data_IF_980667153691
#
_entry.id   IF_980667153691
#
_cell.length_a   1.000
_cell.length_b   1.000
_cell.length_c   1.000
_cell.angle_alpha   90.00
_cell.angle_beta   90.00
_cell.angle_gamma   90.00
#
_symmetry.space_group_name_H-M   'P 1'
#
loop_
_entity.id
_entity.type
_entity.pdbx_description
1 polymer ?
#
# COMPACT_ATOMS: atom_id res chain seq x y z
N UNK A 1 13.09 -32.12 8.43
CA UNK A 1 13.55 -30.57 9.07
C UNK A 1 12.26 -29.88 9.73
N UNK A 2 12.29 -29.71 10.44
CA UNK A 2 11.63 -28.79 11.61
C UNK A 2 11.42 -27.59 11.23
N UNK A 3 10.05 -27.21 10.38
CA UNK A 3 9.63 -25.78 9.98
C UNK A 3 10.19 -24.70 11.45
N UNK A 4 10.59 -23.44 11.45
CA UNK A 4 10.63 -23.16 12.85
C UNK A 4 9.31 -22.18 12.24
N UNK A 5 8.22 -22.05 13.39
CA UNK A 5 7.20 -21.49 13.14
C UNK A 5 7.43 -19.98 13.50
N UNK A 6 7.02 -18.59 13.52
CA UNK A 6 7.02 -17.44 14.24
C UNK A 6 6.02 -17.97 16.00
N UNK A 7 6.53 -17.53 16.95
CA UNK A 7 6.11 -17.29 17.90
C UNK A 7 4.86 -17.07 18.18
N UNK A 8 4.05 -17.46 19.29
CA UNK A 8 2.51 -17.46 19.41
C UNK A 8 2.53 -16.00 19.36
N UNK A 9 3.32 -15.49 20.53
CA UNK A 9 3.50 -14.38 20.62
C UNK A 9 3.98 -13.23 19.76
N UNK A 10 5.25 -13.20 19.04
CA UNK A 10 5.16 -12.39 17.89
C UNK A 10 3.96 -12.40 16.88
N UNK A 11 3.44 -13.49 16.31
CA UNK A 11 2.40 -13.16 15.82
C UNK A 11 1.06 -12.21 16.17
N UNK A 12 0.33 -12.87 17.72
CA UNK A 12 -0.11 -11.72 18.14
C UNK A 12 0.30 -10.05 18.53
N UNK A 13 1.54 -10.22 18.51
CA UNK A 13 2.24 -8.77 18.56
C UNK A 13 2.03 -8.07 17.24
N UNK A 14 2.21 -8.57 15.88
CA UNK A 14 2.07 -8.38 14.82
C UNK A 14 0.19 -8.18 14.49
N UNK A 15 -0.43 -8.79 14.81
CA UNK A 15 -1.80 -8.59 14.51
C UNK A 15 -2.19 -7.07 15.45
N UNK A 16 -1.47 -6.99 16.57
CA UNK A 16 -2.01 -5.84 17.34
C UNK A 16 -1.64 -4.54 16.49
N UNK A 17 -0.29 -4.63 16.43
CA UNK A 17 0.58 -3.52 15.30
C UNK A 17 -0.22 -3.29 14.63
N UNK A 18 -0.89 -3.99 13.23
CA UNK A 18 -1.48 -3.72 12.19
C UNK A 18 -3.27 -3.46 12.44
N UNK A 19 -3.50 -3.82 13.75
CA UNK A 19 -4.67 -2.91 13.71
C UNK A 19 -4.99 -1.91 14.03
N UNK A 20 -3.80 -1.57 15.12
CA UNK A 20 -2.88 0.07 15.35
C UNK A 20 -3.11 0.61 14.11
N UNK A 21 -2.02 0.46 13.27
CA UNK A 21 -2.16 0.71 12.12
C UNK A 21 -3.27 1.58 11.43
N UNK A 22 -4.40 0.10 11.20
CA UNK A 22 -5.59 0.17 10.39
C UNK A 22 -6.36 1.17 11.38
N UNK A 23 -6.23 0.91 12.35
CA UNK A 23 -7.35 2.20 13.45
C UNK A 23 -6.29 3.73 13.09
N UNK A 24 -5.34 3.72 13.09
CA UNK A 24 -4.62 5.34 13.28
C UNK A 24 -4.63 6.05 11.83
N UNK A 25 -4.80 5.26 10.74
CA UNK A 25 -4.50 6.19 9.37
C UNK A 25 -5.82 5.57 8.77
N UNK A 26 -6.80 5.37 9.73
CA UNK A 26 -8.43 5.51 9.29
C UNK A 26 -8.54 4.09 7.89
N UNK A 27 -7.61 3.90 7.87
CA UNK A 27 -7.67 2.53 6.24
C UNK A 27 -8.48 1.60 6.65
N UNK A 28 -9.34 0.97 5.84
CA UNK A 28 -10.21 0.42 5.57
C UNK A 28 -9.97 -0.98 6.40
N UNK A 29 -10.27 -1.98 7.16
CA UNK A 29 -9.93 -2.76 7.69
C UNK A 29 -10.17 -4.20 6.63
N UNK A 30 -11.04 -3.54 5.85
CA UNK A 30 -10.92 -5.23 4.58
C UNK A 30 -9.97 -4.42 3.41
N UNK A 31 -9.44 -3.13 3.51
CA UNK A 31 -8.73 -2.87 2.17
C UNK A 31 -7.57 -4.03 2.01
N UNK A 32 -6.90 -3.96 0.72
CA UNK A 32 -6.47 -4.69 0.09
C UNK A 32 -4.74 -5.58 0.76
N UNK A 33 -4.30 -5.73 0.69
CA UNK A 33 -2.81 -6.54 1.72
C UNK A 33 -3.15 -6.67 3.04
N UNK A 34 -3.88 -6.23 3.91
CA UNK A 34 -4.16 -6.35 5.17
C UNK A 34 -4.70 -7.53 5.59
N UNK A 35 -6.27 -7.62 4.99
CA UNK A 35 -7.24 -8.61 5.58
C UNK A 35 -6.78 -10.11 5.55
N UNK A 36 -5.87 -10.20 4.82
CA UNK A 36 -5.25 -11.32 5.07
C UNK A 36 -4.94 -11.82 6.23
N UNK A 37 -3.63 -10.95 5.92
CA UNK A 37 -3.06 -10.94 7.37
C UNK A 37 -3.54 -10.87 8.78
N UNK A 38 -4.38 -10.70 8.81
CA UNK A 38 -5.61 -9.96 10.13
C UNK A 38 -6.45 -11.54 10.27
N UNK A 39 -6.57 -12.36 9.25
CA UNK A 39 -7.60 -13.87 9.42
C UNK A 39 -7.02 -15.17 9.15
N UNK A 40 -5.94 -14.87 8.15
CA UNK A 40 -5.04 -16.05 7.79
C UNK A 40 -3.69 -16.45 8.81
N UNK A 41 -3.35 -17.37 8.81
CA UNK A 41 -1.71 -18.18 9.57
C UNK A 41 -0.63 -17.23 8.81
N UNK A 42 -0.02 -16.49 9.68
CA UNK A 42 0.89 -15.44 9.37
C UNK A 42 2.38 -16.28 8.89
N UNK A 43 2.50 -17.41 9.22
CA UNK A 43 3.40 -18.63 8.61
C UNK A 43 3.01 -19.11 7.44
N UNK A 44 2.32 -19.19 7.10
CA UNK A 44 1.11 -19.55 5.59
C UNK A 44 1.49 -18.83 4.09
N UNK A 45 1.22 -16.89 5.07
CA UNK A 45 1.89 -15.54 4.20
C UNK A 45 3.08 -15.88 3.98
N UNK A 46 3.78 -15.62 4.73
CA UNK A 46 5.29 -15.73 5.10
C UNK A 46 5.70 -16.72 4.05
N UNK A 47 5.56 -17.97 3.90
CA UNK A 47 5.73 -19.01 3.26
C UNK A 47 5.43 -18.45 1.60
N UNK A 48 3.95 -17.62 1.59
CA UNK A 48 3.85 -17.23 0.24
C UNK A 48 4.62 -16.50 -0.45
N UNK A 49 5.00 -15.29 0.21
CA UNK A 49 6.12 -14.58 0.22
C UNK A 49 7.46 -14.99 -0.11
N UNK A 50 7.93 -15.51 0.82
CA UNK A 50 9.59 -15.98 0.49
C UNK A 50 9.81 -17.16 0.43
N UNK A 51 10.63 -17.64 -0.38
CA UNK A 51 11.11 -19.00 -0.80
C UNK A 51 11.38 -19.78 0.56
N UNK A 52 11.52 -20.95 0.31
CA UNK A 52 11.63 -21.92 1.36
C UNK A 52 13.64 -21.80 2.37
N UNK A 53 14.29 -21.41 1.46
CA UNK A 53 15.83 -21.27 1.73
C UNK A 53 15.90 -20.11 2.47
N UNK A 54 14.79 -18.62 2.46
CA UNK A 54 15.09 -17.61 2.99
C UNK A 54 14.31 -17.85 4.55
N UNK A 55 12.72 -18.36 3.72
CA UNK A 55 11.39 -18.47 5.28
C UNK A 55 12.22 -18.41 6.67
N UNK A 56 12.90 -19.50 7.23
CA UNK A 56 13.47 -19.16 8.27
C UNK A 56 14.05 -18.17 8.83
N UNK A 57 15.14 -17.65 7.73
CA UNK A 57 15.84 -16.56 8.24
C UNK A 57 15.00 -15.03 8.77
N UNK A 58 13.99 -15.14 7.58
CA UNK A 58 12.66 -14.29 7.60
C UNK A 58 11.80 -14.04 9.32
N UNK A 59 11.53 -15.59 9.36
CA UNK A 59 10.73 -15.52 10.92
C UNK A 59 12.00 -15.63 12.03
N UNK A 60 12.90 -15.69 11.86
CA UNK A 60 13.60 -15.40 13.06
C UNK A 60 13.98 -13.94 13.00
N UNK A 61 14.54 -13.19 12.48
CA UNK A 61 14.32 -11.71 12.03
C UNK A 61 13.25 -10.73 12.41
N UNK A 62 11.69 -11.61 11.97
CA UNK A 62 11.01 -10.80 12.56
C UNK A 62 10.65 -11.27 14.38
N UNK A 63 10.54 -12.55 14.29
CA UNK A 63 10.95 -12.60 16.06
C UNK A 63 11.47 -11.28 16.74
N UNK A 64 12.84 -11.54 16.23
CA UNK A 64 13.96 -10.91 16.99
C UNK A 64 13.85 -9.29 17.03
N UNK A 65 13.00 -8.42 15.70
CA UNK A 65 12.43 -7.44 15.58
C UNK A 65 11.62 -7.09 16.67
N UNK A 66 10.08 -7.75 17.01
CA UNK A 66 9.40 -7.61 17.63
C UNK A 66 10.09 -7.51 19.34
N UNK A 67 10.50 -8.53 19.33
CA UNK A 67 11.85 -9.04 20.49
C UNK A 67 11.94 -7.80 21.22
N UNK A 68 12.85 -6.74 20.33
CA UNK A 68 13.49 -5.76 20.37
C UNK A 68 12.71 -4.14 20.33
N UNK A 69 11.95 -4.89 19.59
CA UNK A 69 10.64 -3.18 19.91
C UNK A 69 9.89 -3.39 21.52
N UNK A 70 9.85 -4.42 22.10
CA UNK A 70 9.32 -4.27 23.00
C UNK A 70 10.56 -3.55 24.46
N UNK A 71 11.43 -4.43 23.89
CA UNK A 71 12.65 -3.90 25.03
C UNK A 71 12.49 -2.29 24.53
N UNK A 72 12.87 -2.03 23.37
CA UNK A 72 13.26 -0.48 22.92
C UNK A 72 11.82 0.11 24.29
N UNK A 73 11.18 -0.18 24.50
CA UNK A 73 10.20 0.46 26.15
C UNK A 73 9.29 1.55 24.78
N UNK A 74 7.77 1.34 25.04
CA UNK A 74 6.90 2.25 24.51
C UNK A 74 7.44 3.70 25.34
N UNK A 75 8.95 4.10 25.45
CA UNK A 75 9.19 5.89 25.59
C UNK A 75 8.24 6.93 25.20
N UNK A 76 7.26 6.95 25.54
CA UNK A 76 6.49 8.05 25.24
C UNK A 76 5.69 7.48 23.84
N UNK A 77 4.32 6.88 24.59
CA UNK A 77 2.94 7.15 23.93
C UNK A 77 2.65 8.15 23.36
N UNK A 78 3.32 8.98 22.01
CA UNK A 78 2.31 9.61 20.98
C UNK A 78 2.07 8.69 20.48
N UNK A 79 0.42 8.70 20.29
CA UNK A 79 -0.52 8.08 19.24
C UNK A 79 -0.10 8.63 17.89
N UNK A 80 0.40 9.71 17.85
CA UNK A 80 0.44 10.22 16.71
C UNK A 80 2.25 10.34 16.23
N UNK A 81 3.07 9.96 16.80
CA UNK A 81 4.10 10.18 16.17
C UNK A 81 4.53 9.21 15.93
N UNK A 82 5.20 9.47 14.85
CA UNK A 82 5.97 8.46 13.78
C UNK A 82 6.42 7.49 13.79
N UNK A 83 5.86 6.24 12.89
CA UNK A 83 6.02 4.63 12.82
C UNK A 83 7.74 4.90 13.07
N UNK A 84 7.91 3.67 14.27
CA UNK A 84 9.53 3.61 14.42
C UNK A 84 10.15 2.78 13.38
N UNK A 85 11.42 2.98 13.33
CA UNK A 85 12.18 2.31 12.41
C UNK A 85 12.20 0.62 12.40
N UNK A 86 11.56 0.16 13.00
CA UNK A 86 11.75 -1.75 13.75
C UNK A 86 10.31 -1.61 13.10
N UNK A 87 9.29 -0.91 13.19
CA UNK A 87 7.94 -1.10 12.90
C UNK A 87 7.69 -1.14 11.42
N UNK A 88 8.45 -0.10 10.64
CA UNK A 88 8.31 -0.12 9.74
C UNK A 88 9.26 -1.36 8.98
N UNK A 89 10.46 -1.67 9.41
CA UNK A 89 10.85 -2.93 9.19
C UNK A 89 9.99 -3.92 9.23
N UNK A 90 9.55 -4.54 10.16
CA UNK A 90 8.03 -5.30 10.38
C UNK A 90 7.58 -5.61 9.26
N UNK A 91 6.92 -4.40 8.90
CA UNK A 91 5.84 -4.27 7.88
C UNK A 91 6.59 -4.58 6.16
N UNK A 92 7.90 -3.80 6.06
CA UNK A 92 8.25 -4.69 5.32
C UNK A 92 8.26 -5.89 4.90
N UNK A 93 8.97 -6.33 6.37
CA UNK A 93 9.40 -8.21 6.03
C UNK A 93 7.87 -8.46 5.91
N UNK A 94 6.68 -8.23 6.16
CA UNK A 94 5.29 -8.31 6.35
C UNK A 94 4.72 -8.41 4.53
N UNK A 95 6.07 -7.83 3.32
CA UNK A 95 5.34 -6.95 2.07
C UNK A 95 4.64 -6.16 2.44
N UNK A 96 3.96 -5.43 3.86
CA UNK A 96 2.99 -4.36 3.66
C UNK A 96 3.71 -3.04 3.31
N UNK A 97 4.95 -2.76 2.44
CA UNK A 97 5.45 -1.76 2.27
C UNK A 97 4.53 -0.22 1.93
N UNK A 98 3.80 -0.36 1.74
CA UNK A 98 2.59 0.67 0.93
C UNK A 98 2.05 1.29 3.01
N UNK A 99 1.88 0.44 3.47
CA UNK A 99 1.79 0.51 4.90
C UNK A 99 2.53 1.32 5.66
N UNK A 100 3.87 1.04 5.53
CA UNK A 100 5.38 1.25 6.42
C UNK A 100 5.54 3.08 6.11
N UNK A 101 4.65 2.87 4.86
CA UNK A 101 5.38 4.89 4.18
C UNK A 101 3.99 5.58 4.87
N UNK A 102 2.59 4.83 4.60
CA UNK A 102 1.39 5.55 5.42
C UNK A 102 1.59 6.87 7.03
N UNK A 103 2.41 6.58 8.09
CA UNK A 103 2.74 7.42 8.90
C UNK A 103 3.65 8.50 8.50
N UNK A 104 4.45 8.59 7.48
CA UNK A 104 5.53 9.97 6.92
C UNK A 104 4.29 10.40 6.06
N UNK A 105 3.03 10.15 5.44
CA UNK A 105 2.27 10.91 4.78
C UNK A 105 1.23 11.36 5.08
N UNK A 106 0.82 13.00 5.20
CA UNK A 106 -0.41 13.60 5.33
C UNK A 106 -1.47 13.27 4.42
N UNK A 107 -1.51 11.81 4.25
CA UNK A 107 -3.11 11.34 3.64
C UNK A 107 -4.02 11.17 4.09
N UNK A 108 -5.01 11.51 3.41
CA UNK A 108 -6.46 11.31 3.43
C UNK A 108 -7.16 9.81 2.59
N UNK A 109 -7.60 9.23 3.56
CA UNK A 109 -7.16 7.74 3.24
C UNK A 109 -9.33 7.57 3.19
N UNK A 110 -9.78 7.10 2.07
CA UNK A 110 -11.42 7.03 1.74
C UNK A 110 -11.79 5.84 1.52
N UNK A 111 -12.73 5.33 1.91
CA UNK A 111 -13.44 3.51 1.62
C UNK A 111 -13.54 3.57 0.35
N UNK A 112 -13.38 3.21 -0.33
CA UNK A 112 -13.62 3.04 -2.08
C UNK A 112 -15.44 3.41 -2.12
N UNK A 113 -15.89 2.70 -1.31
CA UNK A 113 -17.63 2.54 -1.26
C UNK A 113 -18.01 3.93 -0.76
N UNK A 114 -17.70 4.68 0.13
CA UNK A 114 -17.49 5.75 0.16
C UNK A 114 -17.74 7.09 -0.43
N UNK A 115 -16.89 6.76 -1.57
CA UNK A 115 -15.98 7.53 -2.92
C UNK A 115 -17.17 8.33 -4.09
N UNK A 116 -17.37 9.23 -3.93
CA UNK A 116 -18.58 9.76 -4.80
C UNK A 116 -17.81 10.13 -5.99
N UNK A 117 -17.70 9.06 -7.23
CA UNK A 117 -17.22 8.76 -8.39
C UNK A 117 -18.22 9.65 -9.66
N UNK A 118 -17.57 10.66 -10.86
CA UNK A 118 -18.07 10.79 -11.69
C UNK A 118 -17.03 10.56 -13.31
N UNK A 119 -17.43 11.14 -14.44
CA UNK A 119 -16.87 11.09 -15.01
C UNK A 119 -16.93 12.17 -15.78
N UNK A 120 -15.54 12.37 -16.37
CA UNK A 120 -15.40 13.91 -17.09
C UNK A 120 -14.43 13.60 -18.36
N UNK A 121 -14.57 14.51 -19.13
CA UNK A 121 -14.12 14.47 -20.64
C UNK A 121 -12.74 15.94 -20.67
N UNK A 122 -11.49 15.07 -20.67
CA UNK A 122 -10.89 15.64 -21.14
C UNK A 122 -10.05 15.50 -22.09
N UNK A 123 -9.46 16.47 -23.03
CA UNK A 123 -8.65 16.01 -24.57
C UNK A 123 -9.25 15.04 -25.19
N UNK A 124 -10.44 14.97 -25.27
CA UNK A 124 -11.35 14.14 -25.81
C UNK A 124 -11.52 12.90 -25.38
N UNK A 125 -10.62 12.24 -24.35
CA UNK A 125 -10.82 10.90 -23.45
C UNK A 125 -11.75 11.19 -22.38
N UNK A 126 -12.54 10.19 -22.10
CA UNK A 126 -13.04 10.04 -20.84
C UNK A 126 -12.37 9.50 -19.55
N UNK A 127 -12.30 10.06 -18.80
CA UNK A 127 -11.96 9.82 -17.00
C UNK A 127 -12.56 9.80 -16.07
N UNK A 128 -11.79 8.97 -14.85
CA UNK A 128 -12.88 8.89 -13.89
C UNK A 128 -12.32 10.28 -13.03
N UNK A 129 -13.12 10.55 -12.10
CA UNK A 129 -12.97 11.25 -11.09
C UNK A 129 -13.73 11.25 -10.18
N UNK A 130 -13.38 11.90 -9.07
CA UNK A 130 -13.79 11.46 -7.40
C UNK A 130 -14.10 13.02 -6.67
N UNK A 131 -15.11 12.87 -6.14
CA UNK A 131 -15.83 14.32 -5.36
C UNK A 131 -15.38 14.01 -3.94
N UNK A 132 -14.72 14.92 -3.01
CA UNK A 132 -14.58 14.69 -1.69
C UNK A 132 -14.66 15.72 -1.37
N UNK A 133 -15.30 16.07 -0.35
CA UNK A 133 -15.63 17.45 0.17
C UNK A 133 -16.25 18.28 -0.82
N UNK A 134 -15.44 19.41 -0.95
CA UNK A 134 -15.66 20.68 -1.74
C UNK A 134 -14.97 20.33 -3.10
N UNK A 135 -13.55 19.45 -3.19
CA UNK A 135 -12.51 19.19 -4.30
C UNK A 135 -12.63 18.34 -5.44
N UNK A 136 -12.39 18.32 -6.07
CA UNK A 136 -12.71 17.31 -6.85
C UNK A 136 -11.20 16.90 -7.73
N UNK A 137 -11.15 15.49 -7.85
CA UNK A 137 -9.81 15.18 -8.01
C UNK A 137 -10.08 14.20 -9.28
N UNK A 138 -8.59 14.08 -10.23
CA UNK A 138 -8.73 12.91 -11.09
C UNK A 138 -8.19 11.60 -10.57
N UNK A 139 -8.66 10.43 -11.38
CA UNK A 139 -8.28 9.11 -11.25
C UNK A 139 -6.52 9.39 -11.90
N UNK A 140 -5.20 9.07 -11.05
CA UNK A 140 -3.84 9.02 -11.62
C UNK A 140 -3.74 7.56 -11.93
N UNK A 141 -3.76 6.91 -10.97
CA UNK A 141 -2.75 5.81 -10.48
C UNK A 141 -4.49 4.47 -9.99
N UNK A 142 -3.98 3.39 -10.61
CA UNK A 142 -4.55 2.43 -9.76
C UNK A 142 -3.28 0.97 -9.65
N UNK A 143 -3.78 0.42 -8.06
CA UNK A 143 -3.00 -0.75 -7.78
C UNK A 143 -3.31 -1.24 -7.13
N UNK A 144 -2.86 -2.75 -7.06
CA UNK A 144 -3.60 -4.02 -6.02
C UNK A 144 -2.52 -4.41 -4.59
N UNK A 145 -2.84 -5.52 -4.39
CA UNK A 145 -1.94 -5.99 -3.43
C UNK A 145 -0.61 -6.12 -3.29
N UNK A 146 -0.24 -6.33 -4.45
CA UNK A 146 0.77 -6.71 -5.46
C UNK A 146 1.50 -5.48 -5.57
N UNK A 147 2.33 -4.90 -5.52
CA UNK A 147 2.79 -3.62 -5.91
C UNK A 147 4.04 -3.64 -6.30
N UNK A 148 4.32 -2.57 -7.35
CA UNK A 148 5.27 -2.17 -8.11
C UNK A 148 5.93 -1.02 -7.30
N UNK A 149 7.63 -0.84 -7.13
CA UNK A 149 8.14 0.18 -7.16
C UNK A 149 7.66 1.28 -8.00
N UNK A 150 7.93 1.18 -9.31
CA UNK A 150 6.88 3.22 -9.65
C UNK A 150 5.69 3.36 -8.85
N UNK A 151 4.75 2.53 -7.89
CA UNK A 151 3.63 3.29 -7.49
C UNK A 151 4.36 4.11 -6.36
N UNK A 152 5.41 3.75 -5.27
CA UNK A 152 6.03 4.20 -4.23
C UNK A 152 6.65 5.95 -4.71
N UNK A 153 7.45 5.49 -6.07
CA UNK A 153 7.75 6.65 -6.22
C UNK A 153 7.12 7.66 -7.08
N UNK A 154 5.97 7.54 -7.82
CA UNK A 154 4.44 8.64 -7.83
C UNK A 154 4.27 9.23 -6.38
N UNK A 155 4.28 8.17 -5.11
CA UNK A 155 3.92 8.73 -4.32
C UNK A 155 4.62 9.76 -3.56
N UNK A 156 5.77 8.86 -3.48
CA UNK A 156 7.25 10.07 -2.66
C UNK A 156 7.06 11.46 -3.55
N UNK A 157 6.53 11.32 -4.99
CA UNK A 157 7.12 12.77 -5.51
C UNK A 157 5.41 13.46 -5.81
N UNK A 158 4.62 13.08 -5.62
CA UNK A 158 3.22 14.25 -5.14
C UNK A 158 3.66 14.45 -3.37
N UNK A 159 4.52 13.78 -2.45
CA UNK A 159 4.50 14.35 -1.33
C UNK A 159 5.69 15.37 -1.27
N UNK A 160 6.77 15.23 -2.20
CA UNK A 160 7.77 16.25 -2.11
C UNK A 160 7.41 17.30 -2.89
N UNK A 161 6.04 16.93 -3.72
CA UNK A 161 5.67 18.65 -4.35
C UNK A 161 4.33 18.78 -3.97
N UNK A 162 4.47 18.62 -2.81
CA UNK A 162 2.98 19.17 -1.67
C UNK A 162 1.63 19.18 -2.52
N UNK A 163 1.37 18.35 -3.48
CA UNK A 163 0.50 18.45 -4.28
C UNK A 163 -0.42 17.68 -3.43
N UNK A 164 -1.98 17.97 -3.51
CA UNK A 164 -3.08 17.70 -2.73
C UNK A 164 -3.45 15.97 -3.58
N UNK A 165 -3.55 14.94 -3.16
CA UNK A 165 -3.66 13.83 -3.55
C UNK A 165 -4.76 13.07 -2.33
N UNK A 166 -5.75 12.21 -2.98
CA UNK A 166 -6.28 11.04 -2.09
C UNK A 166 -6.10 9.47 -2.94
N UNK A 167 -6.01 8.95 -1.36
CA UNK A 167 -5.92 7.66 -1.63
C UNK A 167 -7.71 7.02 -1.52
N UNK A 168 -8.06 5.97 -2.44
CA UNK A 168 -9.06 5.36 -2.07
C UNK A 168 -8.52 4.00 -1.88
N UNK A 169 -8.77 3.13 -1.01
CA UNK A 169 -8.84 2.00 -0.54
C UNK A 169 -9.84 0.66 -0.49
N UNK A 170 -9.89 -0.09 -1.30
CA UNK A 170 -11.08 -1.42 -1.52
C UNK A 170 -10.14 -3.01 -1.26
N UNK A 171 -11.18 -3.82 -1.26
CA UNK A 171 -10.58 -5.15 -0.81
C UNK A 171 -9.76 -5.74 -2.16
N UNK A 172 -9.55 -5.00 -3.17
CA UNK A 172 -9.02 -5.59 -4.40
C UNK A 172 -7.79 -4.23 -4.74
N UNK A 173 -8.04 -3.28 -4.47
CA UNK A 173 -7.34 -2.47 -5.04
C UNK A 173 -6.78 -0.53 -4.45
N UNK A 174 -6.24 0.28 -4.48
CA UNK A 174 -6.09 1.07 -4.36
C UNK A 174 -6.29 2.12 -5.58
N UNK A 175 -6.75 3.22 -5.26
CA UNK A 175 -6.50 4.46 -6.51
C UNK A 175 -6.17 5.56 -5.90
N UNK A 176 -5.41 6.27 -6.15
CA UNK A 176 -4.40 7.51 -6.20
C UNK A 176 -5.31 8.79 -7.16
N UNK A 177 -6.06 9.58 -6.32
CA UNK A 177 -6.29 10.77 -6.97
C UNK A 177 -5.99 11.95 -6.34
N UNK A 178 -5.40 13.23 -8.04
CA UNK A 178 -5.26 14.32 -7.69
C UNK A 178 -5.81 15.22 -7.57
N UNK A 179 -6.02 16.47 -7.04
CA UNK A 179 -6.91 17.38 -7.44
C UNK A 179 -6.67 17.95 -9.00
N UNK A 180 -7.83 18.15 -9.59
CA UNK A 180 -7.90 18.37 -10.58
C UNK A 180 -7.80 19.95 -11.39
N UNK A 181 -7.21 20.64 -9.73
CA UNK A 181 -6.95 22.16 -10.23
C UNK A 181 -5.86 22.10 -9.87
N UNK A 182 -4.46 20.85 -9.64
CA UNK A 182 -3.60 20.92 -9.52
C UNK A 182 -2.90 21.01 -10.69
N UNK A 183 -1.81 22.10 -11.07
CA UNK A 183 -0.80 21.67 -12.25
C UNK A 183 -0.35 20.37 -12.25
N UNK A 184 -0.25 19.74 -11.27
CA UNK A 184 0.29 18.32 -11.98
C UNK A 184 -0.24 17.50 -12.26
N UNK A 185 -1.74 17.56 -12.05
CA UNK A 185 -2.42 16.32 -12.32
C UNK A 185 -2.49 16.06 -14.12
N UNK A 186 -2.43 17.33 -14.82
CA UNK A 186 -2.19 16.85 -16.12
C UNK A 186 -0.38 16.24 -16.78
N UNK A 187 0.18 16.68 -15.63
CA UNK A 187 1.87 15.62 -16.07
C UNK A 187 1.69 14.32 -15.80
N UNK A 188 0.95 14.05 -14.77
CA UNK A 188 0.91 12.74 -14.28
C UNK A 188 0.38 12.02 -15.20
N UNK A 189 -1.04 12.18 -15.37
CA UNK A 189 -2.21 11.84 -16.70
C UNK A 189 -1.64 11.41 -17.85
N UNK A 190 -0.38 12.25 -18.75
CA UNK A 190 0.18 11.99 -19.72
C UNK A 190 1.04 10.82 -19.34
N UNK A 191 1.89 10.73 -18.34
CA UNK A 191 3.04 10.11 -17.47
C UNK A 191 2.32 9.08 -17.44
N UNK A 192 1.18 8.39 -16.55
CA UNK A 192 -0.02 7.36 -16.88
C UNK A 192 -0.55 6.71 -18.28
N UNK A 193 -0.53 7.44 -18.88
CA UNK A 193 -1.21 7.31 -20.10
C UNK A 193 -0.28 5.88 -21.23
N UNK A 194 0.96 6.81 -21.18
CA UNK A 194 2.00 6.17 -21.73
C UNK A 194 2.68 5.30 -21.05
N UNK A 195 2.24 4.82 -19.43
CA UNK A 195 2.80 3.56 -18.93
C UNK A 195 2.03 2.55 -18.92
N UNK A 196 0.46 2.66 -19.31
CA UNK A 196 -0.40 1.97 -19.51
C UNK A 196 -0.10 1.27 -21.14
N UNK A 197 0.08 2.39 -21.94
CA UNK A 197 -0.33 2.12 -22.96
C UNK A 197 1.03 0.92 -23.47
N UNK A 198 2.20 0.95 -23.09
CA UNK A 198 3.40 0.38 -22.60
C UNK A 198 3.26 -1.04 -22.35
N UNK A 199 2.94 -0.51 -21.20
CA UNK A 199 2.25 -2.42 -20.11
C UNK A 199 1.37 -3.45 -21.33
N UNK A 200 0.23 -2.37 -22.07
CA UNK A 200 -0.50 -2.80 -23.25
C UNK A 200 0.19 -3.54 -24.25
N UNK A 201 1.07 -3.10 -24.94
CA UNK A 201 1.92 -3.43 -25.68
C UNK A 201 3.01 -4.58 -25.58
N UNK A 202 3.09 -4.42 -23.81
CA UNK A 202 4.06 -5.44 -23.66
C UNK A 202 3.41 -7.04 -23.65
N UNK A 203 2.32 -6.98 -22.87
CA UNK A 203 1.35 -7.96 -23.06
C UNK A 203 0.69 -8.69 -23.78
N UNK A 204 0.18 -8.00 -24.94
CA UNK A 204 0.04 -8.26 -26.46
C UNK A 204 1.53 -8.56 -27.18
N UNK A 205 2.58 -8.44 -26.96
CA UNK A 205 3.95 -9.10 -27.70
C UNK A 205 4.13 -10.70 -26.86
N UNK A 206 3.73 -10.38 -25.42
CA UNK A 206 3.87 -11.85 -24.75
C UNK A 206 3.42 -12.69 -25.17
N UNK A 207 1.54 -12.42 -25.16
CA UNK A 207 1.08 -13.96 -25.95
C UNK A 207 1.11 -14.07 -26.86
N UNK A 208 1.65 -12.93 -27.70
CA UNK A 208 1.70 -13.96 -29.30
C UNK A 208 3.52 -14.62 -29.12
N UNK A 209 3.86 -14.66 -28.16
CA UNK A 209 4.69 -15.34 -28.15
C UNK A 209 4.82 -16.69 -27.11
N UNK A 210 3.80 -16.93 -26.79
CA UNK A 210 3.27 -18.12 -26.18
C UNK A 210 2.39 -19.32 -27.52
N UNK A 211 2.20 -18.69 -28.18
CA UNK A 211 1.33 -18.93 -29.43
C UNK A 211 2.18 -19.35 -30.66
N UNK A 212 3.51 -19.11 -30.99
CA UNK A 212 4.57 -19.86 -31.65
C UNK A 212 5.27 -20.80 -31.08
#
# INVERSE_FOLDING_TARGET
MAFSSLSPYTQYYIRRLLRQYVGSLNYPPTGVGICAYLQQDLNELLAEIYPQSQLNAKLHELDMLVQHHQLSGTEGANPYGGSSDIEQKILWLLDLRFLALLPAMSLSIVPEDEASRFHFMLRGNMHEGLRHADDLYGKVLEFGAEHELPTYSLLLTLINQQTAFLLTASKSRHVVWVDLRSPSYYRLMEQSSQAEELQKTAFQTAELRKIA
#
